data_IF_758793515698
#
_entry.id   IF_758793515698
#
_cell.length_a   1.000
_cell.length_b   1.000
_cell.length_c   1.000
_cell.angle_alpha   90.00
_cell.angle_beta   90.00
_cell.angle_gamma   90.00
#
_symmetry.space_group_name_H-M   'P 1'
#
loop_
_entity.id
_entity.type
_entity.pdbx_description
1 polymer ?
#
# COMPACT_ATOMS: atom_id res chain seq x y z
N UNK A 1 -30.03 11.01 -8.88
CA UNK A 1 -29.56 9.76 -9.11
C UNK A 1 -28.62 9.46 -10.13
N UNK A 2 -27.06 9.88 -10.18
CA UNK A 2 -26.36 9.62 -11.01
C UNK A 2 -25.67 8.87 -10.90
N UNK A 3 -25.76 7.29 -11.43
CA UNK A 3 -25.66 5.84 -11.02
C UNK A 3 -23.90 5.96 -11.69
N UNK A 4 -24.51 6.47 -12.58
CA UNK A 4 -22.89 6.03 -13.75
C UNK A 4 -21.38 6.83 -13.01
N UNK A 5 -21.63 7.65 -12.07
CA UNK A 5 -20.46 8.52 -11.13
C UNK A 5 -19.97 7.45 -9.88
N UNK A 6 -20.90 6.93 -9.19
CA UNK A 6 -20.87 6.07 -7.74
C UNK A 6 -20.32 4.90 -8.33
N UNK A 7 -21.20 4.45 -9.42
CA UNK A 7 -20.40 3.21 -9.85
C UNK A 7 -18.75 3.41 -10.49
N UNK A 8 -18.12 4.59 -11.05
CA UNK A 8 -16.98 4.29 -11.46
C UNK A 8 -16.17 4.68 -10.37
N UNK A 9 -16.45 5.81 -9.47
CA UNK A 9 -16.03 5.71 -7.92
C UNK A 9 -15.68 4.51 -6.61
N UNK A 10 -16.96 3.72 -7.11
CA UNK A 10 -16.33 2.41 -6.78
C UNK A 10 -15.80 1.21 -7.33
N UNK A 11 -15.60 1.66 -8.64
CA UNK A 11 -14.42 0.96 -9.84
C UNK A 11 -12.88 1.00 -9.36
N UNK A 12 -12.93 2.60 -9.15
CA UNK A 12 -11.81 3.18 -9.38
C UNK A 12 -11.34 2.43 -7.43
N UNK A 13 -12.20 2.65 -6.48
CA UNK A 13 -12.01 2.29 -5.25
C UNK A 13 -11.13 0.81 -5.20
N UNK A 14 -11.86 -0.30 -5.80
CA UNK A 14 -12.05 -1.63 -5.98
C UNK A 14 -10.12 -1.71 -6.40
N UNK A 15 -10.29 -0.98 -7.80
CA UNK A 15 -8.96 -0.99 -8.43
C UNK A 15 -7.62 -0.59 -7.35
N UNK A 16 -7.86 0.75 -6.80
CA UNK A 16 -6.89 0.81 -5.71
C UNK A 16 -6.50 -0.17 -4.77
N UNK A 17 -7.26 -0.54 -4.17
CA UNK A 17 -7.42 -2.03 -3.26
C UNK A 17 -6.94 -2.99 -3.86
N UNK A 18 -7.03 -3.31 -4.79
CA UNK A 18 -6.21 -4.71 -5.61
C UNK A 18 -4.63 -4.41 -5.82
N UNK A 19 -4.30 -3.19 -6.33
CA UNK A 19 -3.30 -2.72 -6.68
C UNK A 19 -2.37 -3.09 -4.87
N UNK A 20 -2.94 -2.16 -3.91
CA UNK A 20 -2.77 -2.08 -2.86
C UNK A 20 -2.35 -4.22 -2.11
N UNK A 21 -3.40 -5.07 -2.39
CA UNK A 21 -3.25 -6.43 -2.48
C UNK A 21 -1.85 -6.76 -3.29
N UNK A 22 -1.58 -6.17 -4.41
CA UNK A 22 -0.71 -7.02 -4.84
C UNK A 22 0.30 -6.88 -4.71
N UNK A 23 0.84 -5.20 -3.34
CA UNK A 23 1.77 -5.09 -3.45
C UNK A 23 2.23 -5.43 -2.55
N UNK A 24 1.39 -6.09 -1.30
CA UNK A 24 1.12 -6.56 -0.10
C UNK A 24 1.57 -8.59 -0.27
N UNK A 25 1.13 -8.83 -1.74
CA UNK A 25 0.87 -10.56 -1.84
C UNK A 25 2.30 -10.85 -2.41
N UNK A 26 2.19 -10.11 -3.55
CA UNK A 26 3.41 -10.06 -4.68
C UNK A 26 2.77 -11.07 -5.79
N UNK A 27 1.47 -12.08 -5.94
CA UNK A 27 0.84 -12.77 -5.92
C UNK A 27 0.10 -12.60 -7.59
N UNK A 28 0.78 -13.71 -8.52
CA UNK A 28 0.61 -13.56 -9.91
C UNK A 28 -1.14 -13.52 -10.37
N UNK A 29 -1.92 -14.01 -9.34
CA UNK A 29 -3.25 -13.84 -9.23
C UNK A 29 -3.61 -12.27 -8.93
N UNK A 30 -3.18 -12.02 -7.85
CA UNK A 30 -3.20 -10.83 -7.74
C UNK A 30 -3.23 -9.48 -8.50
N UNK A 31 -2.04 -9.68 -9.82
CA UNK A 31 -1.81 -9.02 -10.87
C UNK A 31 -2.65 -9.19 -11.98
N UNK A 32 -3.13 -10.36 -11.88
CA UNK A 32 -4.80 -10.30 -12.82
C UNK A 32 -5.56 -9.86 -12.78
N UNK A 33 -5.72 -9.78 -11.32
CA UNK A 33 -7.26 -9.20 -10.45
C UNK A 33 -7.14 -7.85 -11.37
N UNK A 34 -5.63 -7.04 -10.78
CA UNK A 34 -5.65 -5.29 -11.32
C UNK A 34 -5.49 -5.28 -12.42
N UNK A 35 -5.11 -5.91 -13.30
CA UNK A 35 -5.30 -5.72 -14.94
C UNK A 35 -6.89 -6.44 -15.74
N UNK A 36 -7.51 -6.88 -14.86
CA UNK A 36 -9.20 -7.11 -15.24
C UNK A 36 -10.05 -5.72 -14.48
N UNK A 37 -9.55 -5.49 -13.73
CA UNK A 37 -9.73 -4.06 -12.93
C UNK A 37 -9.84 -2.92 -13.22
N UNK A 38 -8.57 -3.24 -14.48
CA UNK A 38 -7.84 -1.58 -15.30
C UNK A 38 -8.60 -1.34 -16.37
N UNK A 39 -8.84 -2.99 -17.00
CA UNK A 39 -10.10 -3.28 -18.42
C UNK A 39 -10.85 -2.65 -18.33
N UNK A 40 -12.16 -2.94 -16.77
CA UNK A 40 -13.48 -2.53 -17.01
C UNK A 40 -13.34 -0.69 -16.82
N UNK A 41 -12.12 -0.22 -16.13
CA UNK A 41 -12.06 0.99 -15.55
C UNK A 41 -12.14 1.93 -17.10
N UNK A 42 -11.12 1.10 -18.07
CA UNK A 42 -10.83 1.73 -19.41
C UNK A 42 -12.34 1.74 -20.35
N UNK A 43 -13.15 0.68 -19.78
CA UNK A 43 -14.41 0.48 -20.74
C UNK A 43 -15.20 1.55 -20.40
N UNK A 44 -15.50 2.00 -18.72
CA UNK A 44 -16.25 3.24 -18.31
C UNK A 44 -16.26 4.38 -18.61
N UNK A 45 -14.37 4.48 -19.11
CA UNK A 45 -14.04 5.74 -19.88
C UNK A 45 -13.96 6.28 -20.70
N UNK A 46 -14.51 5.26 -21.95
CA UNK A 46 -14.93 4.86 -23.31
C UNK A 46 -16.00 5.45 -23.50
N UNK A 47 -17.02 5.93 -22.73
CA UNK A 47 -18.66 6.71 -23.00
C UNK A 47 -18.03 7.95 -22.59
N UNK A 48 -16.86 8.67 -21.73
CA UNK A 48 -16.15 10.43 -22.41
C UNK A 48 -15.22 11.14 -22.86
N UNK A 49 -14.54 10.43 -23.50
CA UNK A 49 -13.38 10.69 -23.73
C UNK A 49 -12.79 9.75 -24.94
N UNK A 50 -12.43 10.46 -26.14
CA UNK A 50 -11.22 9.67 -27.40
C UNK A 50 -10.24 8.30 -26.94
N UNK A 51 -9.92 8.00 -28.37
CA UNK A 51 -8.94 7.12 -27.92
C UNK A 51 -7.80 6.23 -27.18
N UNK A 52 -7.36 8.27 -27.23
CA UNK A 52 -6.26 7.69 -25.98
C UNK A 52 -6.81 7.28 -24.18
N UNK A 53 -8.14 7.36 -24.22
CA UNK A 53 -8.30 7.32 -22.90
C UNK A 53 -8.58 5.51 -22.56
N UNK A 54 -8.58 4.71 -23.89
CA UNK A 54 -8.78 3.71 -23.68
C UNK A 54 -8.24 2.47 -23.19
N UNK A 55 -6.81 2.67 -23.02
CA UNK A 55 -5.83 2.09 -22.12
C UNK A 55 -4.83 2.62 -21.38
N UNK A 56 -5.54 3.73 -20.79
CA UNK A 56 -4.58 4.66 -19.87
C UNK A 56 -4.39 3.39 -18.31
N UNK A 57 -5.34 3.22 -17.87
CA UNK A 57 -5.39 1.75 -16.79
C UNK A 57 -4.67 1.17 -16.93
N UNK A 58 -5.00 0.18 -18.06
CA UNK A 58 -4.17 -1.13 -18.21
C UNK A 58 -2.98 -0.86 -18.35
N UNK A 59 -2.18 0.36 -19.09
CA UNK A 59 -1.28 0.75 -19.00
C UNK A 59 -0.41 1.24 -17.50
N UNK A 60 -1.42 1.92 -16.92
CA UNK A 60 -0.77 2.58 -15.46
C UNK A 60 -0.51 1.24 -14.70
N UNK A 61 -1.61 0.46 -14.75
CA UNK A 61 -1.60 -0.96 -14.14
C UNK A 61 0.13 -1.60 -14.32
N UNK A 62 0.13 -1.58 -15.46
CA UNK A 62 1.43 -2.67 -16.20
C UNK A 62 2.85 -1.51 -15.08
N UNK A 63 2.54 -0.65 -15.44
CA UNK A 63 3.40 0.21 -14.69
C UNK A 63 3.41 0.22 -13.42
N UNK A 64 3.04 0.46 -12.80
CA UNK A 64 2.69 -0.28 -11.19
C UNK A 64 2.86 -1.55 -10.50
N UNK A 65 2.45 -2.50 -11.41
CA UNK A 65 3.01 -3.52 -11.00
C UNK A 65 4.54 -4.18 -11.51
N UNK A 66 4.98 -3.75 -12.53
CA UNK A 66 6.45 -3.42 -12.81
C UNK A 66 7.49 -2.94 -11.51
N UNK A 67 6.71 -1.95 -11.17
CA UNK A 67 7.75 -0.99 -10.50
C UNK A 67 7.35 -1.56 -8.70
N UNK A 68 6.55 -2.21 -8.54
CA UNK A 68 6.25 -2.89 -6.99
C UNK A 68 7.18 -4.17 -7.29
N UNK A 69 7.30 -5.22 -8.02
CA UNK A 69 8.25 -5.96 -8.25
C UNK A 69 9.81 -5.53 -8.68
N UNK A 70 10.28 -3.81 -8.86
CA UNK A 70 11.57 -3.65 -8.68
C UNK A 70 11.82 -3.64 -10.00
N UNK A 71 11.05 -3.96 -11.21
CA UNK A 71 11.85 -4.36 -12.35
C UNK A 71 11.79 -3.53 -13.72
N UNK A 72 11.69 -1.67 -12.49
CA UNK A 72 12.11 -0.41 -13.69
C UNK A 72 12.81 0.64 -12.79
N UNK A 73 13.50 1.18 -13.42
CA UNK A 73 14.31 1.91 -13.19
C UNK A 73 13.71 3.38 -12.10
N UNK A 74 12.48 3.73 -12.40
CA UNK A 74 11.67 4.62 -12.52
C UNK A 74 10.62 4.24 -11.19
N UNK A 75 10.85 3.07 -10.40
CA UNK A 75 10.17 2.89 -9.73
C UNK A 75 9.31 3.50 -8.49
N UNK A 76 10.90 3.66 -7.51
CA UNK A 76 10.13 4.78 -6.67
C UNK A 76 9.70 6.09 -7.25
N UNK A 77 9.70 6.89 -8.03
CA UNK A 77 8.81 7.59 -8.66
C UNK A 77 7.47 7.34 -8.89
N UNK A 78 7.13 6.17 -9.94
CA UNK A 78 6.14 5.72 -9.95
C UNK A 78 5.47 5.56 -8.79
N UNK A 79 5.53 4.74 -7.60
CA UNK A 79 4.90 4.07 -6.45
C UNK A 79 4.58 5.52 -5.53
N UNK A 80 5.83 6.64 -5.98
CA UNK A 80 5.58 7.82 -4.82
C UNK A 80 4.47 8.70 -5.77
N UNK A 81 4.32 8.98 -6.47
CA UNK A 81 3.41 9.81 -7.78
C UNK A 81 1.70 8.84 -7.51
N UNK A 82 1.90 7.61 -7.69
CA UNK A 82 0.84 6.98 -7.64
C UNK A 82 0.26 7.12 -5.72
N UNK A 83 0.98 7.36 -4.89
CA UNK A 83 0.52 7.20 -3.65
C UNK A 83 -0.22 8.64 -3.16
N UNK A 84 0.66 9.48 -4.46
CA UNK A 84 -0.20 10.91 -4.40
C UNK A 84 -1.56 11.30 -4.80
N UNK A 85 -2.15 10.28 -5.75
CA UNK A 85 -3.11 10.47 -6.42
C UNK A 85 -3.93 9.52 -5.61
N UNK A 86 -3.91 9.12 -4.68
CA UNK A 86 -4.61 8.34 -3.54
C UNK A 86 -5.65 9.35 -2.65
N UNK A 87 -7.06 9.42 -3.19
CA UNK A 87 -7.26 10.87 -1.78
C UNK A 87 -8.05 9.99 -0.57
N UNK A 88 -8.35 8.38 -0.53
CA UNK A 88 -8.57 7.63 0.33
C UNK A 88 -6.88 7.51 1.32
N UNK A 89 -6.72 8.71 2.74
CA UNK A 89 -5.91 9.08 3.04
C UNK A 89 -5.10 7.68 3.98
N UNK A 90 -6.50 6.51 4.34
CA UNK A 90 -6.15 5.00 4.86
C UNK A 90 -5.32 3.89 4.03
N UNK A 91 -6.08 4.24 2.78
CA UNK A 91 -5.76 3.35 1.50
C UNK A 91 -4.08 4.13 0.95
N UNK A 92 -4.02 5.44 1.24
CA UNK A 92 -2.33 5.95 0.99
C UNK A 92 -1.44 5.63 1.48
N UNK A 93 -1.89 5.37 3.15
CA UNK A 93 -1.00 4.85 4.18
C UNK A 93 -0.08 3.47 4.23
N UNK A 94 -1.43 2.60 3.63
CA UNK A 94 -1.49 1.72 4.05
C UNK A 94 -0.43 0.98 2.47
N UNK A 95 -0.59 1.60 1.32
CA UNK A 95 0.22 1.48 0.21
C UNK A 95 1.92 1.78 0.46
N UNK A 96 1.63 3.23 0.78
CA UNK A 96 3.02 3.30 0.97
C UNK A 96 4.12 2.79 2.42
N UNK A 97 3.23 2.16 3.23
CA UNK A 97 3.70 1.34 3.78
C UNK A 97 3.74 0.11 3.23
N UNK A 98 3.16 -0.71 2.24
CA UNK A 98 3.35 -1.86 1.63
C UNK A 98 4.80 -2.01 0.67
N UNK A 99 4.78 -1.03 -0.22
CA UNK A 99 5.71 -0.83 -0.75
C UNK A 99 7.14 -0.10 -0.19
N UNK A 100 7.07 0.55 0.72
CA UNK A 100 8.48 0.87 1.21
C UNK A 100 8.51 2.37 1.43
N UNK A 101 7.24 3.26 0.52
CA UNK A 101 7.74 4.66 1.01
C UNK A 101 7.58 5.36 2.34
N UNK A 102 6.84 4.64 2.91
CA UNK A 102 6.76 4.85 4.43
C UNK A 102 7.75 5.37 5.45
N UNK A 103 8.37 6.41 4.54
CA UNK A 103 9.50 6.52 5.95
C UNK A 103 9.43 6.21 7.57
N UNK A 104 10.06 5.43 7.64
CA UNK A 104 9.88 5.73 9.19
C UNK A 104 10.49 7.03 9.69
N UNK A 105 9.66 7.14 9.96
CA UNK A 105 9.29 8.14 11.58
C UNK A 105 9.77 6.91 12.31
N UNK A 106 11.11 6.89 12.76
CA UNK A 106 11.75 6.02 14.24
C UNK A 106 11.00 6.67 15.12
N UNK A 107 9.76 5.58 15.26
CA UNK A 107 9.14 6.51 16.56
C UNK A 107 10.06 6.93 17.76
N UNK A 108 9.61 8.16 17.28
CA UNK A 108 10.53 8.85 18.34
C UNK A 108 10.85 7.99 19.68
N UNK A 109 11.86 7.53 19.76
CA UNK A 109 12.12 6.58 20.50
C UNK A 109 12.33 7.32 21.74
N UNK A 110 11.49 7.29 22.82
CA UNK A 110 11.37 8.19 23.93
C UNK A 110 12.54 7.47 24.44
N UNK A 111 13.94 8.17 25.18
CA UNK A 111 14.71 7.10 25.76
C UNK A 111 14.03 6.69 26.88
N UNK A 112 14.00 5.42 26.59
CA UNK A 112 13.42 4.08 27.56
C UNK A 112 14.33 4.21 29.49
N UNK A 113 13.68 5.45 30.13
CA UNK A 113 14.19 5.04 31.14
C UNK A 113 14.63 3.93 31.68
N UNK A 114 15.93 4.38 31.67
CA UNK A 114 17.41 3.54 32.38
C UNK A 114 16.68 2.62 33.40
N UNK A 115 16.89 0.88 32.82
CA UNK A 115 16.00 0.50 33.96
C UNK A 115 17.03 0.26 35.22
N UNK A 116 15.98 0.75 36.31
CA UNK A 116 16.68 1.22 37.52
C UNK A 116 17.04 -0.17 37.87
N UNK A 117 18.60 -0.07 38.30
CA UNK A 117 18.93 -1.45 38.77
C UNK A 117 18.58 -2.01 40.42
N UNK A 118 18.06 -0.97 41.13
CA UNK A 118 17.04 -1.36 42.30
C UNK A 118 15.38 -1.79 42.08
N UNK A 119 15.12 -2.31 40.74
CA UNK A 119 13.91 -2.62 40.91
C UNK A 119 13.43 -4.61 42.10
N UNK A 120 14.44 -4.57 41.90
CA UNK A 120 14.20 -5.84 43.59
C UNK A 120 14.93 -5.66 44.55
N UNK A 121 15.09 -4.45 44.47
CA UNK A 121 15.71 -3.82 45.82
C UNK A 121 14.51 -3.88 47.33
N UNK A 122 14.52 -5.44 47.70
CA UNK A 122 13.47 -5.66 49.07
C UNK A 122 12.69 -6.97 48.73
N UNK A 123 13.32 -7.55 47.22
CA UNK A 123 12.82 -8.92 47.03
C UNK A 123 14.13 -9.67 48.47
N UNK A 124 13.18 -11.00 48.84
CA UNK A 124 14.56 -12.09 49.26
C UNK A 124 15.08 -12.90 48.44
N UNK A 125 16.18 -12.50 48.20
CA UNK A 125 17.21 -13.39 47.41
C UNK A 125 16.47 -14.79 47.74
N UNK A 126 16.28 -15.10 45.95
CA UNK A 126 16.33 -16.58 46.20
C UNK A 126 17.33 -17.62 46.98
N UNK A 127 16.82 -18.66 48.15
CA UNK A 127 17.71 -19.36 48.71
C UNK A 127 18.59 -20.08 47.48
N UNK A 128 19.63 -20.45 47.42
CA UNK A 128 20.25 -21.15 46.28
C UNK A 128 20.17 -22.68 47.07
N UNK A 129 20.03 -23.19 46.02
CA UNK A 129 19.20 -24.98 45.37
C UNK A 129 20.32 -25.64 46.28
N UNK A 130 20.31 -26.59 47.90
CA UNK A 130 21.02 -27.25 48.23
C UNK A 130 21.17 -28.75 47.59
N UNK A 131 21.87 -29.06 47.49
CA UNK A 131 22.17 -30.62 46.35
C UNK A 131 22.13 -31.59 47.45
#
# INVERSE_FOLDING_TARGET
>A
MQPSVEDHHRLLCAWQLAVLRFAVTRSDSDRLNVAALAAELDRLGDRRSGEDSLHFFRRTSSHLCAAICGQRQDAETTLDCFCKQIDEPRLQLAFAAAVGLARSKPARSKPQPKRAPNLFRGLPARPPALL
#
